data_IF_147404307990
#
_entry.id   IF_147404307990
#
_cell.length_a   1.000
_cell.length_b   1.000
_cell.length_c   1.000
_cell.angle_alpha   90.00
_cell.angle_beta   90.00
_cell.angle_gamma   90.00
#
_symmetry.space_group_name_H-M   'P 1'
#
loop_
_entity.id
_entity.type
_entity.pdbx_description
1 polymer ?
#
# COMPACT_ATOMS: atom_id res chain seq x y z
N UNK A 1 43.18 -24.79 44.46
CA UNK A 1 43.77 -24.19 45.46
C UNK A 1 43.59 -22.59 45.58
N UNK A 2 43.51 -21.46 46.47
CA UNK A 2 43.52 -20.28 46.24
C UNK A 2 44.69 -19.46 46.16
N UNK A 3 45.04 -18.49 46.18
CA UNK A 3 44.41 -17.09 46.41
C UNK A 3 44.64 -15.74 45.38
N UNK A 4 43.84 -14.68 45.73
CA UNK A 4 43.41 -13.90 46.70
C UNK A 4 42.18 -12.84 46.09
N UNK A 5 41.71 -12.22 46.78
CA UNK A 5 40.73 -10.86 46.53
C UNK A 5 41.91 -9.59 47.37
N UNK A 6 41.56 -8.39 46.76
CA UNK A 6 41.66 -7.44 47.57
C UNK A 6 40.37 -6.22 47.02
N UNK A 7 39.73 -5.42 47.71
CA UNK A 7 38.97 -4.54 47.52
C UNK A 7 38.77 -3.45 48.38
N UNK A 8 38.79 -2.26 48.51
CA UNK A 8 38.37 -0.93 48.96
C UNK A 8 37.73 -0.26 47.85
N UNK A 9 36.65 0.31 48.14
CA UNK A 9 35.62 1.53 48.67
C UNK A 9 36.56 2.63 48.58
N UNK A 10 35.43 3.47 47.40
CA UNK A 10 34.20 4.14 47.86
C UNK A 10 34.66 5.88 49.02
N UNK A 11 34.25 6.98 48.19
CA UNK A 11 33.35 7.48 46.78
C UNK A 11 33.68 9.22 46.87
N UNK A 12 33.00 9.72 46.08
CA UNK A 12 32.23 10.26 45.41
C UNK A 12 32.79 10.81 44.45
N UNK A 13 32.93 10.79 43.03
CA UNK A 13 32.25 12.35 42.49
C UNK A 13 31.17 12.69 41.38
N UNK A 14 30.40 13.79 41.16
CA UNK A 14 29.54 13.52 40.42
C UNK A 14 29.20 14.97 39.80
N UNK A 15 28.89 14.97 38.29
CA UNK A 15 28.46 15.66 37.25
C UNK A 15 27.37 15.39 37.17
N UNK A 16 26.16 16.27 37.75
CA UNK A 16 25.04 16.35 36.57
C UNK A 16 25.16 16.69 35.32
N UNK A 17 24.18 15.98 35.01
CA UNK A 17 24.08 16.00 32.97
C UNK A 17 22.50 16.30 32.76
N UNK A 18 22.37 17.33 32.48
CA UNK A 18 21.13 18.20 32.30
C UNK A 18 20.65 17.67 31.01
N UNK A 19 19.45 17.60 30.78
CA UNK A 19 18.59 16.81 29.71
C UNK A 19 18.81 17.17 28.38
N UNK A 20 19.58 16.74 27.64
CA UNK A 20 20.24 16.66 26.02
C UNK A 20 18.86 17.09 25.34
N UNK A 21 18.83 18.27 24.63
CA UNK A 21 17.48 18.29 23.70
C UNK A 21 17.84 17.38 22.48
N UNK A 22 17.08 16.82 21.50
CA UNK A 22 17.08 15.98 20.80
C UNK A 22 17.76 16.23 19.60
N UNK A 23 18.70 15.48 19.23
CA UNK A 23 19.65 15.35 18.18
C UNK A 23 18.89 15.40 17.03
N UNK A 24 19.82 16.37 16.53
CA UNK A 24 19.57 16.97 14.82
C UNK A 24 19.57 15.57 13.83
N UNK A 25 19.17 15.99 12.69
CA UNK A 25 19.15 14.58 11.42
C UNK A 25 20.19 14.19 10.97
N UNK A 26 20.87 13.19 10.41
CA UNK A 26 22.67 13.25 9.93
C UNK A 26 22.68 13.46 9.01
N UNK A 27 23.98 13.59 8.81
CA UNK A 27 24.91 14.42 7.64
C UNK A 27 24.92 13.11 6.52
N UNK A 28 24.66 12.02 6.58
CA UNK A 28 25.14 10.81 6.02
C UNK A 28 24.60 9.91 5.14
N UNK A 29 23.04 10.20 4.76
CA UNK A 29 22.19 10.01 3.95
C UNK A 29 22.56 9.70 2.25
N UNK A 30 22.58 8.91 1.46
CA UNK A 30 23.03 8.43 -0.04
C UNK A 30 21.92 9.20 -0.47
N UNK A 31 21.92 10.99 -1.02
CA UNK A 31 21.76 12.28 -1.19
C UNK A 31 21.65 11.59 -3.10
N UNK A 32 21.09 11.37 -3.96
CA UNK A 32 20.83 11.22 -5.27
C UNK A 32 20.96 12.68 -5.86
N UNK A 33 21.33 13.00 -6.86
CA UNK A 33 21.42 14.58 -7.88
C UNK A 33 20.06 15.02 -7.87
N UNK A 34 20.18 16.60 -7.56
CA UNK A 34 19.02 17.02 -7.63
C UNK A 34 17.83 16.75 -9.10
N UNK A 35 17.10 16.36 -8.81
CA UNK A 35 15.96 15.01 -9.93
C UNK A 35 15.29 16.29 -10.07
N UNK A 36 15.44 17.41 -10.62
CA UNK A 36 15.33 19.05 -11.53
C UNK A 36 13.80 18.53 -12.25
N UNK A 37 13.75 17.28 -12.86
CA UNK A 37 12.40 16.96 -13.60
C UNK A 37 11.68 16.76 -12.93
N UNK A 38 10.38 17.47 -13.06
CA UNK A 38 9.44 17.52 -12.49
C UNK A 38 8.33 16.35 -12.01
N UNK A 39 8.85 15.59 -10.66
CA UNK A 39 7.94 14.41 -10.70
C UNK A 39 6.65 14.48 -9.95
N UNK A 40 5.69 14.09 -10.97
CA UNK A 40 4.20 14.02 -10.49
C UNK A 40 4.03 13.47 -9.12
N UNK A 41 3.74 14.41 -7.83
CA UNK A 41 3.15 14.12 -6.93
C UNK A 41 2.16 14.24 -6.61
N UNK A 42 1.40 13.40 -6.06
CA UNK A 42 -0.34 13.38 -5.74
C UNK A 42 -0.60 14.19 -4.46
N UNK A 43 -1.30 15.62 -5.00
CA UNK A 43 -2.00 16.53 -4.29
C UNK A 43 -3.45 15.33 -4.06
N UNK A 44 -3.65 14.73 -3.82
CA UNK A 44 -4.79 14.32 -3.21
C UNK A 44 -5.59 15.35 -1.99
N UNK A 45 -6.37 15.85 -2.69
CA UNK A 45 -7.35 16.71 -0.85
C UNK A 45 -7.58 15.91 -0.60
N UNK A 46 -7.59 16.32 0.73
CA UNK A 46 -7.96 15.41 2.35
C UNK A 46 -9.91 15.24 1.89
N UNK A 47 -10.34 15.72 1.22
CA UNK A 47 -11.94 15.69 0.70
C UNK A 47 -12.00 14.24 0.24
N UNK A 48 -11.25 13.65 -0.66
CA UNK A 48 -11.29 12.84 -1.54
C UNK A 48 -11.30 11.18 -0.65
N UNK A 49 -10.46 11.40 0.38
CA UNK A 49 -10.49 10.37 1.52
C UNK A 49 -11.38 10.61 2.44
N UNK A 50 -11.86 11.42 3.34
CA UNK A 50 -13.16 11.81 3.95
C UNK A 50 -14.50 11.22 3.29
N UNK A 51 -14.97 10.37 3.41
CA UNK A 51 -15.16 8.85 3.59
C UNK A 51 -17.02 9.79 4.14
N UNK A 52 -17.54 9.10 3.45
CA UNK A 52 -19.32 9.42 3.57
C UNK A 52 -19.57 9.94 4.54
N UNK A 53 -19.72 11.62 4.60
CA UNK A 53 -20.09 12.27 5.71
C UNK A 53 -19.35 13.82 5.93
N UNK A 54 -18.19 13.42 5.50
CA UNK A 54 -17.32 14.58 5.51
C UNK A 54 -17.53 15.92 4.24
N UNK A 55 -17.39 17.27 4.67
CA UNK A 55 -18.05 18.40 3.62
C UNK A 55 -17.20 18.55 3.11
N UNK A 56 -16.81 17.61 1.67
CA UNK A 56 -16.16 18.19 0.54
C UNK A 56 -17.27 18.88 -0.24
N UNK A 57 -17.11 19.68 -1.18
CA UNK A 57 -17.84 20.02 -1.90
C UNK A 57 -17.71 19.10 -3.33
N UNK A 58 -18.98 18.29 -4.27
CA UNK A 58 -18.75 17.66 -5.39
C UNK A 58 -18.56 18.64 -6.32
N UNK A 59 -17.18 18.12 -7.52
CA UNK A 59 -16.36 18.08 -8.68
C UNK A 59 -18.00 18.12 -9.62
N UNK A 60 -18.29 18.77 -10.20
CA UNK A 60 -19.62 19.10 -11.05
C UNK A 60 -20.39 18.24 -11.96
N UNK A 61 -19.49 16.69 -12.20
CA UNK A 61 -19.61 15.85 -12.91
C UNK A 61 -21.28 15.03 -12.12
N UNK A 62 -22.52 14.73 -13.24
CA UNK A 62 -23.58 14.43 -12.73
C UNK A 62 -23.15 12.90 -12.26
N UNK A 63 -23.75 12.13 -11.62
CA UNK A 63 -23.67 11.19 -10.87
C UNK A 63 -23.85 10.33 -11.97
N UNK A 64 -22.91 9.43 -12.45
CA UNK A 64 -23.43 8.26 -13.61
C UNK A 64 -24.03 7.06 -12.87
N UNK A 65 -25.27 6.67 -13.84
CA UNK A 65 -26.67 5.88 -13.28
C UNK A 65 -25.65 4.56 -12.88
N UNK A 66 -25.32 4.13 -12.22
CA UNK A 66 -25.32 3.20 -10.93
C UNK A 66 -25.63 1.47 -11.80
N UNK A 67 -25.43 1.25 -13.22
CA UNK A 67 -25.52 0.23 -13.78
C UNK A 67 -24.79 -0.99 -13.64
N UNK A 68 -24.92 -2.10 -13.57
CA UNK A 68 -24.20 -3.45 -12.56
C UNK A 68 -23.31 -3.40 -14.13
N UNK A 69 -21.92 -3.25 -13.93
CA UNK A 69 -21.51 -3.52 -14.91
C UNK A 69 -20.58 -4.90 -15.23
N UNK A 70 -20.08 -5.28 -16.49
CA UNK A 70 -19.54 -6.92 -16.86
C UNK A 70 -18.18 -7.14 -16.79
N UNK A 71 -18.24 -7.63 -15.92
CA UNK A 71 -17.29 -8.67 -15.23
C UNK A 71 -15.28 -8.28 -16.00
N UNK A 72 -15.59 -8.20 -17.86
CA UNK A 72 -15.32 -7.49 -18.20
C UNK A 72 -14.16 -5.94 -17.98
N UNK A 73 -14.35 -5.26 -17.40
CA UNK A 73 -14.60 -4.02 -17.17
C UNK A 73 -13.85 -3.52 -16.26
N UNK A 74 -13.33 -4.88 -15.08
CA UNK A 74 -12.73 -4.99 -14.04
C UNK A 74 -11.70 -4.99 -14.47
N UNK A 75 -10.63 -4.91 -12.89
CA UNK A 75 -8.81 -5.60 -13.09
C UNK A 75 -9.19 -6.69 -13.91
N UNK A 76 -7.31 -7.03 -13.89
CA UNK A 76 -6.44 -8.29 -13.98
C UNK A 76 -7.61 -9.50 -12.92
N UNK A 77 -7.93 -10.52 -13.01
CA UNK A 77 -8.05 -11.46 -12.36
C UNK A 77 -7.07 -12.13 -11.66
N UNK A 78 -6.39 -12.14 -12.14
CA UNK A 78 -4.84 -13.71 -11.85
C UNK A 78 -3.94 -11.83 -11.48
N UNK A 79 -3.14 -12.56 -10.68
CA UNK A 79 -1.63 -11.68 -10.42
C UNK A 79 -0.84 -11.92 -11.38
N UNK A 80 0.42 -11.16 -11.93
CA UNK A 80 1.18 -11.79 -12.76
C UNK A 80 2.25 -13.26 -12.11
N UNK A 81 3.06 -13.68 -12.87
CA UNK A 81 3.46 -14.41 -11.64
C UNK A 81 4.97 -14.23 -11.07
N UNK A 82 4.94 -14.59 -9.78
CA UNK A 82 6.20 -13.95 -8.79
C UNK A 82 7.41 -14.25 -9.96
N UNK A 83 8.30 -13.29 -9.69
CA UNK A 83 9.81 -13.14 -9.80
C UNK A 83 11.05 -12.74 -8.96
N UNK A 84 12.07 -13.47 -8.67
CA UNK A 84 13.29 -13.01 -7.94
C UNK A 84 14.48 -12.50 -8.75
N UNK A 85 14.71 -11.23 -9.17
CA UNK A 85 15.65 -10.52 -9.20
C UNK A 85 16.72 -10.84 -8.05
N UNK A 86 16.47 -10.93 -7.23
CA UNK A 86 17.76 -11.39 -6.05
C UNK A 86 17.22 -12.39 -5.33
N UNK A 87 17.83 -14.02 -5.65
CA UNK A 87 17.36 -15.29 -5.17
C UNK A 87 16.66 -15.02 -3.70
N UNK A 88 15.91 -15.71 -3.71
CA UNK A 88 15.67 -15.56 -2.60
C UNK A 88 14.41 -14.61 -1.75
N UNK A 89 14.14 -13.58 -2.61
CA UNK A 89 13.25 -12.48 -2.44
C UNK A 89 12.92 -11.77 -3.64
N UNK A 90 11.47 -11.76 -3.08
CA UNK A 90 9.84 -11.76 -4.26
C UNK A 90 10.40 -10.14 -4.57
N UNK A 91 10.59 -10.20 -5.70
CA UNK A 91 10.15 -8.70 -6.65
C UNK A 91 8.16 -8.39 -6.69
N UNK A 92 8.13 -7.14 -6.43
CA UNK A 92 6.84 -6.50 -6.79
C UNK A 92 6.33 -6.28 -7.24
N UNK A 93 6.12 -7.53 -8.79
CA UNK A 93 5.99 -7.14 -9.71
C UNK A 93 4.57 -6.54 -9.90
N UNK A 94 3.29 -6.81 -9.54
CA UNK A 94 2.36 -5.88 -9.74
C UNK A 94 2.87 -4.16 -9.99
N UNK A 95 3.62 -4.17 -8.65
CA UNK A 95 4.45 -2.29 -8.30
C UNK A 95 4.87 -2.22 -9.78
N UNK A 96 5.68 -3.13 -9.92
CA UNK A 96 6.85 -2.76 -11.22
C UNK A 96 6.21 -2.33 -11.94
N UNK A 97 5.12 -3.50 -12.82
CA UNK A 97 4.48 -3.40 -13.81
C UNK A 97 3.25 -1.96 -13.90
N UNK A 98 2.60 -1.38 -13.00
CA UNK A 98 2.11 -0.76 -12.53
C UNK A 98 2.62 0.68 -13.11
N UNK A 99 3.72 0.93 -11.99
CA UNK A 99 4.64 1.82 -12.70
C UNK A 99 5.38 2.03 -14.48
N UNK A 100 5.63 0.64 -14.95
CA UNK A 100 5.69 0.51 -16.15
C UNK A 100 4.76 1.34 -17.23
N UNK A 101 3.44 0.89 -16.85
CA UNK A 101 2.37 1.52 -17.54
C UNK A 101 1.92 3.14 -17.27
N UNK A 102 2.71 3.58 -16.11
CA UNK A 102 2.53 5.25 -15.99
C UNK A 102 2.83 6.08 -17.52
N UNK A 103 2.06 7.18 -18.15
CA UNK A 103 2.62 8.07 -19.21
C UNK A 103 3.89 9.04 -18.12
N UNK A 104 4.17 9.73 -19.08
CA UNK A 104 5.10 11.03 -18.77
C UNK A 104 4.29 11.43 -17.59
N UNK A 105 3.14 12.19 -18.14
CA UNK A 105 2.87 12.89 -16.83
C UNK A 105 1.31 12.31 -16.48
N UNK A 106 1.54 11.21 -15.11
CA UNK A 106 0.33 10.75 -14.82
C UNK A 106 -0.79 11.38 -13.84
N UNK A 107 -1.77 10.63 -14.45
CA UNK A 107 -3.18 11.44 -13.07
C UNK A 107 -3.22 11.38 -12.05
N UNK A 108 -3.59 11.83 -11.10
CA UNK A 108 -4.21 11.38 -9.73
C UNK A 108 -4.56 10.04 -9.62
N UNK A 109 -5.89 9.53 -10.73
CA UNK A 109 -5.91 8.26 -10.45
C UNK A 109 -4.98 7.26 -11.02
N UNK A 110 -4.01 7.70 -11.64
CA UNK A 110 -3.25 6.35 -12.66
C UNK A 110 -2.33 6.26 -11.18
N UNK A 111 -1.69 7.10 -10.72
CA UNK A 111 -0.66 7.67 -9.43
C UNK A 111 -1.57 6.69 -8.17
N UNK A 112 -3.04 6.72 -7.81
CA UNK A 112 -3.62 5.80 -7.12
C UNK A 112 -3.50 4.52 -7.62
N UNK A 113 -3.85 3.82 -8.97
CA UNK A 113 -3.52 2.83 -9.19
C UNK A 113 -2.25 2.18 -9.28
N UNK A 114 -1.22 2.74 -9.20
CA UNK A 114 0.13 2.34 -8.25
C UNK A 114 0.32 2.15 -7.01
N UNK A 115 -0.54 3.06 -6.48
CA UNK A 115 -0.57 3.08 -4.45
C UNK A 115 -1.03 1.86 -4.42
N UNK A 116 -1.98 1.54 -4.76
CA UNK A 116 -2.74 0.15 -4.67
C UNK A 116 -1.71 -1.05 -4.62
N UNK A 117 -0.72 -1.17 -5.65
CA UNK A 117 -0.01 -1.98 -5.80
C UNK A 117 1.32 -2.00 -4.84
N UNK A 118 1.56 -0.80 -4.79
CA UNK A 118 2.12 -0.28 -3.40
C UNK A 118 1.66 -1.23 -2.08
N UNK A 119 0.51 -1.06 -1.81
CA UNK A 119 0.05 -1.60 -0.69
C UNK A 119 0.26 -3.24 -0.26
N UNK A 120 1.32 -3.87 -0.84
CA UNK A 120 1.05 -5.39 -0.88
C UNK A 120 2.55 -5.98 -0.92
N UNK A 121 2.82 -7.56 -0.15
CA UNK A 121 3.92 -7.69 -0.76
C UNK A 121 5.07 -6.94 -0.11
N UNK A 122 6.27 -7.18 -1.04
CA UNK A 122 7.26 -6.95 0.06
C UNK A 122 8.02 -5.10 -0.88
N UNK A 123 8.79 -4.19 -0.72
CA UNK A 123 9.59 -3.24 -1.67
C UNK A 123 11.13 -3.25 -1.31
N UNK A 124 12.51 -3.17 -2.02
CA UNK A 124 13.36 -3.26 -1.35
C UNK A 124 13.97 -1.88 -1.10
N UNK A 125 14.60 -1.84 0.12
CA UNK A 125 15.45 -0.30 0.40
C UNK A 125 16.96 -0.51 0.46
N UNK A 126 17.67 0.38 -0.28
CA UNK A 126 19.04 0.76 -0.41
C UNK A 126 19.68 0.84 0.44
N UNK A 127 20.70 0.59 1.36
CA UNK A 127 21.21 0.83 2.20
C UNK A 127 22.72 1.20 2.13
N UNK A 128 23.87 2.03 2.73
CA UNK A 128 24.59 2.65 2.74
C UNK A 128 25.43 1.50 3.98
N UNK A 129 27.14 0.96 3.01
CA UNK A 129 27.40 0.29 4.14
C UNK A 129 26.49 -1.39 3.77
N UNK A 130 26.99 -2.19 4.95
CA UNK A 130 26.05 -3.83 5.16
C UNK A 130 24.76 -2.87 6.26
N UNK A 131 23.67 -3.43 6.30
CA UNK A 131 22.87 -3.42 6.51
C UNK A 131 22.46 -4.45 7.82
N UNK A 132 22.96 -5.76 7.64
CA UNK A 132 22.86 -6.89 8.19
C UNK A 132 23.99 -6.44 9.66
N UNK A 133 25.04 -5.70 9.43
CA UNK A 133 26.12 -5.34 10.43
C UNK A 133 25.20 -4.12 11.21
N UNK A 134 25.00 -3.20 11.00
CA UNK A 134 24.52 -2.19 11.05
C UNK A 134 23.00 -2.57 12.28
N UNK A 135 22.34 -3.32 11.64
CA UNK A 135 20.88 -3.93 12.20
C UNK A 135 21.56 -4.76 13.51
N UNK A 136 22.66 -5.11 13.25
CA UNK A 136 22.77 -6.37 14.64
C UNK A 136 23.32 -5.67 15.91
N UNK A 137 24.00 -4.18 15.22
CA UNK A 137 25.16 -3.74 16.04
C UNK A 137 24.00 -2.29 17.18
N UNK A 138 22.71 -2.24 16.56
CA UNK A 138 21.39 -1.56 17.02
C UNK A 138 21.34 -0.11 16.28
N UNK A 139 22.13 0.18 14.96
CA UNK A 139 22.04 1.01 14.46
C UNK A 139 21.20 1.69 13.67
N UNK A 140 20.79 3.01 13.22
CA UNK A 140 20.18 3.34 12.03
C UNK A 140 20.61 2.77 10.95
N UNK A 141 19.45 2.79 9.76
CA UNK A 141 19.84 2.66 8.38
C UNK A 141 20.06 3.67 7.46
N UNK A 142 21.54 4.46 7.08
CA UNK A 142 21.65 5.34 6.30
C UNK A 142 20.98 4.61 4.89
N UNK A 143 19.49 5.14 4.74
CA UNK A 143 19.11 4.83 3.69
C UNK A 143 19.32 5.26 2.80
N UNK A 144 18.75 5.29 1.47
CA UNK A 144 18.98 5.65 -0.05
C UNK A 144 17.29 6.73 -0.11
N UNK A 145 17.92 8.09 -0.51
CA UNK A 145 16.90 9.15 -0.39
C UNK A 145 17.27 10.07 -1.91
N UNK A 146 15.68 11.15 -1.94
CA UNK A 146 15.71 11.89 -2.97
C UNK A 146 16.09 13.16 -2.21
N UNK A 147 15.63 14.32 -2.37
CA UNK A 147 15.67 15.67 -2.09
C UNK A 147 14.52 16.18 -3.40
N UNK A 148 13.26 16.53 -2.83
CA UNK A 148 12.47 17.61 -3.80
C UNK A 148 11.73 18.52 -3.07
N UNK A 149 11.66 19.69 -3.71
CA UNK A 149 11.04 21.01 -2.78
C UNK A 149 11.76 21.42 -1.76
N UNK A 150 13.06 21.03 -0.95
CA UNK A 150 13.64 21.42 -0.11
C UNK A 150 13.14 20.19 1.08
N UNK A 151 12.53 19.01 0.67
CA UNK A 151 11.96 17.83 1.68
C UNK A 151 12.68 16.33 1.37
N UNK A 152 13.18 15.40 1.92
CA UNK A 152 13.26 14.39 1.84
C UNK A 152 12.75 13.08 2.06
N UNK A 153 12.61 12.05 0.54
CA UNK A 153 11.71 11.07 0.17
C UNK A 153 12.43 9.63 0.24
N UNK A 154 12.25 8.93 0.97
CA UNK A 154 12.98 7.83 1.19
C UNK A 154 13.22 7.27 -0.20
N UNK A 155 13.45 6.75 -0.48
CA UNK A 155 14.04 5.51 -1.77
C UNK A 155 13.58 4.08 -1.65
N UNK A 156 12.22 3.73 -2.34
CA UNK A 156 12.03 2.57 -2.59
C UNK A 156 12.12 1.51 -3.96
N UNK A 157 11.98 0.52 -3.73
CA UNK A 157 12.35 0.08 -5.36
C UNK A 157 11.69 -1.32 -5.53
N UNK A 158 11.02 -1.72 -6.66
CA UNK A 158 9.79 -2.29 -6.52
C UNK A 158 10.43 -4.16 -6.98
N UNK A 159 11.67 -4.10 -7.33
CA UNK A 159 12.46 -5.21 -7.34
C UNK A 159 13.70 -4.91 -7.30
N UNK A 160 14.49 -6.09 -7.46
CA UNK A 160 15.96 -6.24 -7.28
C UNK A 160 16.45 -5.64 -8.92
N UNK A 161 15.87 -5.64 -9.80
CA UNK A 161 16.15 -4.59 -11.15
C UNK A 161 16.14 -3.45 -11.44
N UNK A 162 15.10 -2.87 -10.30
CA UNK A 162 14.71 -1.83 -10.06
C UNK A 162 15.75 -0.68 -9.27
N UNK A 163 16.65 -1.70 -7.96
CA UNK A 163 17.32 -1.62 -7.46
C UNK A 163 19.03 -1.33 -8.29
N UNK A 164 19.08 -2.33 -8.79
CA UNK A 164 20.35 -2.13 -9.77
C UNK A 164 20.35 -0.72 -10.61
N UNK A 165 19.23 -0.51 -11.48
CA UNK A 165 19.22 0.82 -12.46
C UNK A 165 19.46 2.03 -11.18
N UNK A 166 19.42 1.53 -10.31
CA UNK A 166 19.39 2.65 -9.33
C UNK A 166 21.22 3.32 -9.24
N UNK A 167 21.94 2.10 -8.59
CA UNK A 167 23.08 1.97 -8.73
C UNK A 167 23.95 2.86 -9.75
N UNK A 168 23.49 2.17 -10.83
CA UNK A 168 24.03 2.33 -12.37
C UNK A 168 23.53 3.80 -12.79
N UNK A 169 22.66 4.17 -12.43
CA UNK A 169 22.06 5.90 -12.62
C UNK A 169 22.89 7.08 -11.70
N UNK A 170 23.25 6.44 -9.88
CA UNK A 170 24.00 6.87 -9.73
C UNK A 170 25.59 6.70 -9.24
N UNK A 171 26.23 5.79 -8.99
CA UNK A 171 27.55 4.82 -9.22
C UNK A 171 27.57 4.57 -7.81
N UNK A 172 26.53 4.61 -6.82
CA UNK A 172 26.76 4.17 -5.35
C UNK A 172 26.56 2.80 -4.95
N UNK A 173 28.34 1.90 -5.21
CA UNK A 173 27.84 0.64 -5.57
C UNK A 173 28.55 0.23 -3.58
N UNK A 174 28.67 0.99 -2.55
CA UNK A 174 29.17 0.80 -1.35
C UNK A 174 28.08 0.99 -0.76
N UNK A 175 27.01 0.26 -0.86
CA UNK A 175 25.56 -0.66 -0.51
C UNK A 175 25.13 -1.41 -0.90
N UNK A 176 23.73 -2.02 0.35
CA UNK A 176 23.44 -2.94 0.39
C UNK A 176 21.80 -3.44 0.04
N UNK A 177 21.69 -4.02 -0.22
CA UNK A 177 19.88 -3.72 -0.24
C UNK A 177 18.82 -5.00 0.77
N UNK A 178 18.05 -4.35 0.87
CA UNK A 178 17.32 -5.33 1.97
C UNK A 178 15.94 -5.30 1.85
N UNK A 179 15.02 -6.60 1.33
CA UNK A 179 13.64 -6.61 1.38
C UNK A 179 13.04 -6.62 2.39
N UNK A 180 11.90 -5.69 2.70
CA UNK A 180 11.32 -5.33 4.25
C UNK A 180 9.22 -5.22 3.25
N UNK A 181 8.45 -6.20 4.41
CA UNK A 181 7.28 -5.58 4.32
C UNK A 181 6.37 -4.12 3.85
N UNK A 182 5.95 -4.54 2.63
CA UNK A 182 5.66 -2.65 2.94
C UNK A 182 4.90 -2.15 3.25
N UNK A 183 4.18 -2.59 4.83
CA UNK A 183 3.30 -1.73 5.90
C UNK A 183 4.85 -1.45 6.97
N UNK A 184 5.76 -2.12 6.96
CA UNK A 184 6.52 -1.58 7.78
C UNK A 184 7.78 -0.80 7.51
N UNK A 185 7.81 -0.84 6.10
CA UNK A 185 8.70 0.54 5.21
C UNK A 185 7.69 1.44 5.51
N UNK A 186 6.52 2.12 5.04
CA UNK A 186 5.34 2.90 5.08
C UNK A 186 5.42 3.23 6.66
N UNK A 187 5.46 2.59 7.85
CA UNK A 187 5.47 2.74 9.00
C UNK A 187 6.62 3.18 9.92
N UNK A 188 7.74 2.78 9.40
CA UNK A 188 9.19 3.99 9.30
C UNK A 188 9.30 4.80 8.44
N UNK A 189 8.39 5.28 7.71
CA UNK A 189 8.53 6.49 7.25
C UNK A 189 7.85 7.76 7.90
N UNK A 190 6.53 6.91 8.41
CA UNK A 190 6.09 7.57 9.29
C UNK A 190 6.39 8.07 10.64
N UNK A 191 7.61 7.27 11.38
CA UNK A 191 7.96 7.37 12.21
C UNK A 191 9.10 8.08 12.42
N UNK A 192 9.97 8.66 10.71
CA UNK A 192 11.27 9.14 10.98
C UNK A 192 10.80 10.85 10.66
N UNK A 193 11.71 11.57 9.82
CA UNK A 193 11.58 12.71 9.45
C UNK A 193 11.31 12.90 7.86
N UNK A 194 10.90 12.21 7.51
CA UNK A 194 10.62 12.01 6.04
C UNK A 194 9.53 12.39 5.72
N UNK A 195 9.31 13.61 4.41
CA UNK A 195 7.97 13.92 3.50
C UNK A 195 7.49 13.34 2.96
N UNK A 196 8.07 11.64 2.26
CA UNK A 196 7.30 10.46 1.88
C UNK A 196 8.34 9.63 1.80
N UNK A 197 7.55 8.97 0.25
CA UNK A 197 8.80 8.04 -0.44
C UNK A 197 8.75 8.24 -1.99
N UNK A 198 9.84 8.16 -2.68
CA UNK A 198 9.92 8.16 -4.22
C UNK A 198 9.59 6.68 -4.87
N UNK A 199 9.02 6.08 -5.63
CA UNK A 199 9.41 4.74 -5.80
C UNK A 199 10.03 4.75 -7.31
N UNK A 200 10.95 3.56 -7.15
CA UNK A 200 12.03 3.09 -8.63
C UNK A 200 12.44 4.17 -9.33
N UNK A 201 13.06 5.49 -8.20
CA UNK A 201 13.51 7.18 -8.55
C UNK A 201 14.35 6.81 -9.74
N UNK A 202 15.11 5.70 -10.33
CA UNK A 202 15.74 5.03 -11.56
C UNK A 202 14.56 4.93 -12.82
N UNK A 203 13.32 4.71 -12.73
CA UNK A 203 12.77 4.65 -13.97
C UNK A 203 11.93 5.58 -15.12
N UNK A 204 12.80 7.12 -14.33
CA UNK A 204 12.61 8.38 -15.55
C UNK A 204 11.23 8.57 -14.95
N UNK A 205 10.36 9.21 -16.11
CA UNK A 205 9.31 9.96 -16.11
C UNK A 205 8.10 9.18 -15.34
N UNK A 206 8.10 7.61 -15.12
CA UNK A 206 7.51 6.72 -14.36
C UNK A 206 7.59 6.35 -13.14
N UNK A 207 8.32 6.90 -12.24
CA UNK A 207 8.56 7.27 -11.01
C UNK A 207 7.36 8.14 -10.49
N UNK A 208 6.98 7.33 -9.68
CA UNK A 208 5.78 7.51 -8.23
C UNK A 208 6.50 8.45 -6.75
N UNK A 209 5.82 9.39 -6.72
CA UNK A 209 5.91 9.97 -5.72
C UNK A 209 4.87 10.45 -4.73
N UNK A 210 4.97 9.83 -3.59
CA UNK A 210 3.75 9.79 -2.42
C UNK A 210 3.98 10.29 -1.27
N UNK A 211 3.05 11.22 -1.01
CA UNK A 211 3.58 12.47 0.25
C UNK A 211 3.36 11.27 1.68
N UNK A 212 3.98 12.17 2.74
CA UNK A 212 3.58 11.85 4.02
C UNK A 212 1.60 11.40 4.58
N UNK A 213 1.22 12.50 4.16
CA UNK A 213 0.33 12.84 4.68
C UNK A 213 -0.84 11.62 3.63
N UNK A 214 -0.74 11.15 2.26
CA UNK A 214 -1.26 9.87 1.82
C UNK A 214 -0.58 8.56 2.23
N UNK A 215 0.65 8.60 2.71
CA UNK A 215 0.88 7.26 3.24
C UNK A 215 0.23 7.33 4.72
N UNK A 216 -0.07 8.35 5.45
CA UNK A 216 -0.80 8.10 6.80
C UNK A 216 -2.32 8.11 6.65
N UNK A 217 -3.37 8.37 5.16
CA UNK A 217 -4.37 7.57 4.79
C UNK A 217 -4.18 6.49 4.56
N UNK A 218 -3.19 6.11 3.92
CA UNK A 218 -3.10 4.55 3.32
C UNK A 218 -2.86 3.17 4.32
N UNK A 219 -1.49 3.88 5.16
CA UNK A 219 -1.27 3.15 6.57
C UNK A 219 -2.89 3.21 7.77
N UNK A 220 -3.79 4.35 7.88
CA UNK A 220 -4.77 4.17 8.37
C UNK A 220 -6.25 3.42 8.38
N UNK A 221 -5.97 3.52 6.78
CA UNK A 221 -7.20 2.58 6.52
C UNK A 221 -6.59 1.24 6.05
N UNK A 222 -5.61 0.63 6.04
CA UNK A 222 -5.07 -0.62 5.97
C UNK A 222 -5.73 -1.40 6.70
N UNK A 223 -6.24 -2.84 6.47
CA UNK A 223 -5.82 -3.80 6.94
C UNK A 223 -4.37 -4.47 7.74
N UNK A 224 -4.53 -4.67 9.01
CA UNK A 224 -3.16 -4.53 9.62
C UNK A 224 -1.65 -5.85 8.93
N UNK A 225 -2.44 -6.38 8.39
CA UNK A 225 -1.56 -8.02 7.80
C UNK A 225 -1.94 -7.76 5.86
N UNK A 226 -2.62 -6.79 5.84
CA UNK A 226 -3.15 -6.70 4.36
C UNK A 226 -3.48 -8.27 3.66
N UNK A 227 -4.54 -8.80 4.26
CA UNK A 227 -4.83 -10.15 4.56
C UNK A 227 -5.50 -10.66 2.85
N UNK A 228 -6.53 -10.13 3.00
CA UNK A 228 -7.48 -10.45 1.27
C UNK A 228 -6.28 -10.01 -0.01
N UNK A 229 -5.06 -8.92 0.12
CA UNK A 229 -4.92 -8.24 -0.41
C UNK A 229 -3.28 -9.23 -0.71
N UNK A 230 -2.68 -9.18 0.25
CA UNK A 230 -1.49 -10.65 0.09
C UNK A 230 -2.29 -11.93 -0.46
N UNK A 231 -3.28 -12.83 -0.09
CA UNK A 231 -3.73 -13.87 -0.84
C UNK A 231 -4.21 -13.85 -2.07
N UNK A 232 -4.65 -12.46 -2.85
CA UNK A 232 -4.76 -12.56 -4.17
C UNK A 232 -3.70 -12.08 -4.78
N UNK A 233 -3.09 -11.69 -4.39
CA UNK A 233 -1.12 -11.37 -4.87
C UNK A 233 -0.80 -13.25 -5.15
N UNK A 234 -0.99 -13.88 -4.45
CA UNK A 234 -0.27 -15.38 -4.98
C UNK A 234 -0.81 -15.81 -5.57
N UNK A 235 -0.30 -16.86 -6.08
CA UNK A 235 -0.79 -18.23 -7.19
C UNK A 235 -1.85 -18.64 -7.04
N UNK A 236 -3.17 -18.75 -7.61
CA UNK A 236 -4.37 -19.17 -7.31
C UNK A 236 -4.60 -20.91 -7.70
N UNK A 237 -4.84 -21.09 -6.47
CA UNK A 237 -5.47 -22.36 -5.95
C UNK A 237 -6.42 -22.91 -5.95
N UNK A 238 -7.20 -23.81 -5.80
CA UNK A 238 -8.42 -24.00 -5.54
C UNK A 238 -9.27 -23.56 -3.97
N UNK A 239 -8.17 -24.05 -3.31
CA UNK A 239 -8.26 -23.05 -1.85
C UNK A 239 -8.31 -21.48 -1.78
N UNK A 240 -8.32 -20.57 -2.66
CA UNK A 240 -7.70 -19.27 -2.89
C UNK A 240 -9.31 -18.50 -2.10
N UNK A 241 -10.30 -19.36 -3.04
CA UNK A 241 -11.82 -18.72 -2.58
C UNK A 241 -12.42 -18.67 -1.24
N UNK A 242 -11.94 -20.20 -0.74
CA UNK A 242 -12.22 -20.62 0.74
C UNK A 242 -11.44 -19.42 1.80
N UNK A 243 -10.10 -19.06 1.54
CA UNK A 243 -9.18 -18.23 2.32
C UNK A 243 -9.63 -16.73 1.78
N UNK A 244 -10.03 -16.53 0.68
CA UNK A 244 -10.16 -15.13 1.07
C UNK A 244 -12.14 -14.85 1.63
N UNK A 245 -12.70 -15.92 1.30
CA UNK A 245 -14.15 -16.09 2.11
C UNK A 245 -14.13 -15.88 3.84
N UNK A 246 -13.06 -16.53 4.19
CA UNK A 246 -12.37 -16.73 6.02
C UNK A 246 -11.66 -15.20 5.98
N UNK A 247 -11.17 -14.63 5.31
CA UNK A 247 -10.16 -13.27 5.27
C UNK A 247 -11.47 -12.43 5.71
N UNK A 248 -12.84 -12.37 5.06
CA UNK A 248 -13.39 -11.80 5.14
C UNK A 248 -14.61 -11.37 6.35
N UNK A 249 -14.34 -12.52 6.88
CA UNK A 249 -15.00 -12.25 8.37
C UNK A 249 -14.52 -11.59 9.12
N UNK A 250 -13.48 -11.43 9.29
CA UNK A 250 -12.33 -10.80 9.98
C UNK A 250 -10.94 -8.85 9.29
N UNK A 251 -11.07 -9.46 8.22
CA UNK A 251 -10.35 -8.37 7.81
C UNK A 251 -11.24 -7.22 7.14
N UNK A 252 -10.74 -6.09 7.24
CA UNK A 252 -10.89 -4.74 7.16
C UNK A 252 -11.75 -4.72 4.69
N UNK A 253 -12.54 -4.51 4.67
CA UNK A 253 -13.25 -4.29 3.35
C UNK A 253 -14.07 -3.21 3.01
N UNK A 254 -14.08 -2.34 1.89
CA UNK A 254 -14.96 -1.39 1.52
C UNK A 254 -15.76 -1.71 0.42
N UNK A 255 -17.17 -0.87 0.72
CA UNK A 255 -18.19 -0.73 -0.87
C UNK A 255 -17.28 1.01 -1.76
N UNK A 256 -17.63 0.36 -2.95
CA UNK A 256 -17.99 1.37 -3.52
C UNK A 256 -19.40 2.06 -3.47
N UNK A 257 -19.74 3.08 -2.94
CA UNK A 257 -21.05 4.05 -2.59
C UNK A 257 -20.99 4.89 -3.63
N UNK A 258 -22.21 5.43 -4.09
CA UNK A 258 -22.63 6.56 -5.11
C UNK A 258 -23.69 7.53 -4.43
N UNK A 259 -24.27 8.69 -4.62
CA UNK A 259 -25.53 8.91 -4.99
C UNK A 259 -26.29 8.76 -6.13
N UNK A 260 -27.30 8.39 -5.87
CA UNK A 260 -28.53 7.73 -6.99
C UNK A 260 -29.16 9.42 -7.70
N UNK A 261 -29.46 9.39 -8.90
CA UNK A 261 -30.15 10.60 -9.54
C UNK A 261 -31.47 10.64 -8.67
N UNK A 262 -31.79 9.80 -8.15
CA UNK A 262 -33.50 9.88 -7.25
C UNK A 262 -33.18 9.95 -5.80
N UNK A 263 -31.70 10.21 -5.29
CA UNK A 263 -31.30 10.78 -4.12
C UNK A 263 -31.04 9.71 -2.86
N UNK A 264 -31.26 8.36 -3.16
CA UNK A 264 -31.05 6.81 -2.70
C UNK A 264 -29.51 6.81 -2.51
N UNK A 265 -28.96 5.89 -2.01
CA UNK A 265 -27.79 5.33 -2.37
C UNK A 265 -27.52 4.43 -3.58
N UNK A 266 -26.34 4.12 -3.98
CA UNK A 266 -25.65 3.16 -4.44
C UNK A 266 -25.14 2.42 -3.89
N UNK A 267 -24.64 1.29 -4.62
CA UNK A 267 -23.63 0.30 -4.48
C UNK A 267 -23.22 0.11 -6.13
N UNK A 268 -21.62 0.18 -5.75
CA UNK A 268 -21.25 -0.95 -7.26
C UNK A 268 -21.28 -2.03 -7.25
N UNK A 269 -22.14 -2.58 -8.45
CA UNK A 269 -22.15 -4.12 -8.71
C UNK A 269 -21.14 -4.35 -10.04
N UNK A 270 -21.24 -5.43 -10.50
CA UNK A 270 -20.85 -6.40 -11.52
C UNK A 270 -21.60 -7.26 -12.11
N UNK A 271 -21.89 -7.75 -13.27
CA UNK A 271 -22.42 -8.68 -13.86
C UNK A 271 -21.70 -10.15 -14.43
N UNK A 272 -21.90 -11.14 -14.05
CA UNK A 272 -20.79 -12.25 -14.52
C UNK A 272 -21.69 -12.23 -16.06
N UNK A 273 -20.90 -12.77 -16.97
CA UNK A 273 -21.71 -13.37 -18.44
C UNK A 273 -22.80 -14.06 -18.27
N UNK A 274 -23.26 -14.45 -17.33
CA UNK A 274 -24.57 -15.38 -17.39
C UNK A 274 -25.67 -14.46 -16.89
N UNK A 275 -24.90 -13.16 -16.47
CA UNK A 275 -25.99 -11.99 -15.90
C UNK A 275 -26.37 -11.73 -14.65
N UNK A 276 -25.99 -12.99 -13.46
CA UNK A 276 -26.15 -12.82 -12.68
C UNK A 276 -25.40 -11.61 -11.63
N UNK A 277 -26.03 -11.11 -10.49
CA UNK A 277 -25.35 -9.63 -9.70
C UNK A 277 -24.12 -9.86 -8.91
N UNK A 278 -23.39 -9.05 -8.56
CA UNK A 278 -22.25 -8.86 -7.73
C UNK A 278 -21.98 -8.22 -7.27
N UNK A 279 -21.84 -8.02 -6.11
CA UNK A 279 -21.61 -6.49 -5.12
C UNK A 279 -19.35 -6.38 -5.27
N UNK A 280 -19.33 -5.26 -5.14
CA UNK A 280 -18.29 -5.05 -5.43
C UNK A 280 -17.36 -4.59 -4.33
N UNK A 281 -16.88 -5.48 -3.64
CA UNK A 281 -15.63 -5.48 -2.51
C UNK A 281 -14.31 -5.01 -3.13
N UNK A 282 -13.54 -4.32 -1.76
CA UNK A 282 -12.65 -3.68 -1.81
C UNK A 282 -11.80 -3.78 -0.77
N UNK A 283 -10.44 -4.24 -1.11
CA UNK A 283 -9.21 -4.26 -0.15
C UNK A 283 -8.98 -3.12 0.85
N UNK A 284 -9.06 -2.24 -0.39
CA UNK A 284 -8.58 -0.89 0.37
C UNK A 284 -9.26 0.33 0.06
N UNK A 285 -9.65 1.66 0.90
CA UNK A 285 -9.99 2.79 -0.44
C UNK A 285 -9.32 3.75 -1.36
N UNK A 286 -7.83 3.24 -1.65
CA UNK A 286 -7.38 3.48 -2.75
C UNK A 286 -7.89 3.00 -3.89
N UNK A 287 -8.01 1.47 -4.11
CA UNK A 287 -8.69 0.73 -4.75
C UNK A 287 -10.02 1.99 -5.77
N UNK A 288 -10.76 2.06 -5.04
CA UNK A 288 -12.00 2.42 -5.33
C UNK A 288 -11.45 4.38 -5.81
N UNK A 289 -10.53 4.71 -5.56
CA UNK A 289 -10.55 5.64 -6.26
C UNK A 289 -9.68 5.33 -7.14
N UNK A 290 -8.73 4.20 -7.51
CA UNK A 290 -8.18 4.12 -8.89
C UNK A 290 -8.78 3.71 -9.83
N UNK A 291 -10.15 3.07 -9.71
CA UNK A 291 -11.15 2.61 -10.67
C UNK A 291 -11.75 4.47 -10.89
N UNK A 292 -11.55 5.54 -10.85
CA UNK A 292 -11.88 6.64 -11.19
C UNK A 292 -13.63 6.95 -11.63
N UNK A 293 -14.41 5.72 -10.79
CA UNK A 293 -15.56 6.82 -10.88
C UNK A 293 -16.56 7.84 -10.14
N UNK A 294 -15.43 8.42 -8.93
CA UNK A 294 -16.24 9.08 -8.23
C UNK A 294 -16.56 8.55 -7.26
N UNK A 295 -16.98 7.46 -6.99
CA UNK A 295 -17.71 6.33 -5.82
C UNK A 295 -16.75 6.99 -4.23
N UNK A 296 -17.77 6.49 -3.63
CA UNK A 296 -16.87 7.10 -2.38
C UNK A 296 -16.58 5.78 -1.91
N UNK A 297 -15.75 5.36 -0.62
CA UNK A 297 -15.42 3.94 0.21
C UNK A 297 -16.26 4.34 1.53
N UNK A 298 -17.04 3.24 1.38
CA UNK A 298 -17.75 3.10 2.81
C UNK A 298 -17.23 1.80 3.16
N UNK A 299 -17.17 1.71 4.93
CA UNK A 299 -16.50 0.73 4.91
C UNK A 299 -17.61 -0.39 5.28
N UNK A 300 -17.40 -1.65 5.20
CA UNK A 300 -18.57 -2.84 5.94
C UNK A 300 -17.64 -3.91 6.58
N UNK A 301 -18.73 -4.24 7.40
CA UNK A 301 -18.46 -5.42 8.18
C UNK A 301 -19.07 -6.63 7.60
N UNK A 302 -18.17 -7.88 8.01
CA UNK A 302 -19.21 -9.68 7.47
C UNK A 302 -20.32 -9.56 7.65
N UNK A 303 -21.08 -8.80 8.87
CA UNK A 303 -22.18 -9.10 9.30
C UNK A 303 -23.21 -8.21 8.29
N UNK A 304 -22.56 -6.87 8.72
CA UNK A 304 -23.47 -6.08 7.16
C UNK A 304 -23.59 -6.69 5.59
N UNK A 305 -22.46 -7.26 5.62
CA UNK A 305 -22.18 -8.32 3.75
C UNK A 305 -23.40 -9.12 3.88
N UNK A 306 -23.21 -10.15 5.05
CA UNK A 306 -24.54 -11.23 5.55
C UNK A 306 -25.70 -10.69 5.53
N UNK A 307 -26.02 -9.58 5.91
CA UNK A 307 -27.66 -9.03 6.00
C UNK A 307 -27.84 -8.60 4.98
N UNK A 308 -27.00 -7.57 4.09
CA UNK A 308 -27.41 -7.16 2.76
C UNK A 308 -27.61 -8.83 1.76
N UNK A 309 -26.73 -9.69 1.67
CA UNK A 309 -27.23 -11.09 0.86
C UNK A 309 -28.33 -12.20 1.09
N UNK A 310 -28.55 -12.12 2.81
CA UNK A 310 -29.89 -12.31 3.21
C UNK A 310 -31.12 -11.32 2.67
N UNK A 311 -30.99 -10.67 2.37
CA UNK A 311 -31.89 -9.32 2.09
C UNK A 311 -32.61 -9.47 0.95
N UNK A 312 -31.48 -9.73 -0.06
CA UNK A 312 -31.60 -9.67 -1.92
C UNK A 312 -31.10 -11.37 -2.23
N UNK A 313 -31.63 -11.97 -2.61
CA UNK A 313 -31.62 -13.31 -3.18
C UNK A 313 -31.06 -13.60 -4.47
N UNK A 314 -31.80 -12.05 -5.56
CA UNK A 314 -30.93 -12.14 -6.77
C UNK A 314 -29.71 -11.45 -6.66
N UNK A 315 -28.81 -11.29 -5.75
CA UNK A 315 -27.50 -11.41 -5.51
C UNK A 315 -26.80 -12.35 -5.28
N UNK A 316 -26.32 -12.86 -6.02
CA UNK A 316 -25.06 -14.10 -6.02
C UNK A 316 -24.40 -14.56 -5.73
N UNK A 317 -23.72 -13.51 -5.46
CA UNK A 317 -22.05 -13.47 -4.39
C UNK A 317 -21.64 -12.03 -4.54
N UNK A 318 -20.25 -11.94 -4.61
CA UNK A 318 -19.20 -10.52 -4.70
C UNK A 318 -18.17 -10.86 -5.50
N UNK A 319 -17.49 -9.64 -6.10
CA UNK A 319 -15.95 -9.68 -6.40
C UNK A 319 -15.55 -8.82 -5.90
N UNK A 320 -14.22 -9.64 -5.34
CA UNK A 320 -13.32 -9.18 -4.61
C UNK A 320 -12.04 -8.29 -4.96
N UNK A 321 -11.82 -6.87 -3.96
CA UNK A 321 -10.38 -6.63 -5.56
C UNK A 321 -11.02 -6.20 -6.56
N UNK A 322 -12.19 -5.82 -6.74
CA UNK A 322 -12.88 -5.42 -8.46
C UNK A 322 -11.66 -4.65 -9.02
N UNK A 323 -10.49 -3.99 -8.27
CA UNK A 323 -9.74 -3.16 -9.40
C UNK A 323 -8.26 -3.94 -9.79
N UNK A 324 -8.78 -5.65 -9.00
CA UNK A 324 -7.24 -6.29 -9.85
C UNK A 324 -6.09 -6.41 -8.90
N UNK A 325 -5.72 -8.13 -8.29
CA UNK A 325 -6.29 -9.10 -8.67
C UNK A 325 -7.84 -9.38 -8.36
N UNK A 326 -8.74 -9.50 -8.73
CA UNK A 326 -10.28 -9.75 -8.49
C UNK A 326 -10.46 -11.49 -8.25
N UNK A 327 -11.34 -11.55 -7.38
CA UNK A 327 -12.03 -13.10 -6.72
C UNK A 327 -13.52 -12.97 -7.14
N UNK A 328 -14.37 -13.93 -7.81
CA UNK A 328 -15.38 -13.95 -7.54
C UNK A 328 -16.16 -15.13 -6.68
N UNK A 329 -16.57 -14.67 -5.54
CA UNK A 329 -16.72 -15.33 -4.22
C UNK A 329 -18.42 -15.78 -4.84
N UNK A 330 -19.31 -16.56 -4.57
CA UNK A 330 -20.65 -17.01 -5.04
C UNK A 330 -21.21 -17.34 -3.55
N UNK A 331 -22.62 -17.73 -3.56
CA UNK A 331 -23.19 -17.38 -2.20
C UNK A 331 -22.73 -19.11 -1.27
N UNK A 332 -22.38 -19.96 -1.55
CA UNK A 332 -21.64 -21.40 -1.54
C UNK A 332 -20.02 -20.76 -0.22
N UNK A 333 -19.55 -20.16 -1.56
CA UNK A 333 -18.29 -19.75 -0.82
C UNK A 333 -18.33 -18.88 0.53
N UNK A 334 -19.29 -18.02 0.17
CA UNK A 334 -19.49 -17.14 1.43
C UNK A 334 -19.96 -17.49 2.35
N UNK A 335 -20.32 -19.21 2.77
CA UNK A 335 -21.26 -19.29 3.64
C UNK A 335 -19.92 -19.09 4.99
N UNK A 336 -18.62 -18.50 5.37
CA UNK A 336 -17.95 -18.46 6.06
C UNK A 336 -18.55 -17.34 6.75
N UNK A 337 -19.11 -16.10 5.82
CA UNK A 337 -19.75 -15.13 6.23
C UNK A 337 -21.02 -14.87 6.60
N UNK A 338 -22.17 -15.96 5.86
CA UNK A 338 -23.19 -15.63 5.53
C UNK A 338 -23.52 -16.23 7.32
N UNK A 339 -22.81 -17.46 7.97
CA UNK A 339 -22.69 -17.77 9.50
C UNK A 339 -22.24 -17.51 10.43
N UNK A 340 -21.31 -16.04 10.09
CA UNK A 340 -20.97 -15.35 10.99
C UNK A 340 -21.75 -14.47 12.11
N UNK A 341 -21.54 -14.84 13.37
CA UNK A 341 -22.66 -14.35 14.60
C UNK A 341 -21.76 -13.12 14.88
#
# INVERSE_FOLDING_TARGET
>A
MAIFKRRRDASPDAPTAEPTEPVAAPDEEIAAPDTTAAAASVGISVSSFGGFGSSGAPDGSPPAEQTARPITNLGPELAPPATETVPGLRDNVLLREALAALPDEPTNQQLAGVARHLLQGHVFLRVRGDARALLSEGKELPLAIGTKDDQHYVFVYSSGAALNASVQHDGATDTSAMGQPVLTVLRYVLAGPYAGIMVDPASGSARAVYTRALIERMVAEADPELEIKTILSEERTPETAARVADALTRARFWLAANTAPGGGFGIAEARSPEGERLIELYSHPIEIVAMGRGDQPAPMTAAQLAAALRSDEGIAGVIVDAAGPWIRLTRDDLAPVLNAE
#
